data_IF_222160488538
#
_entry.id   IF_222160488538
#
_cell.length_a   1.000
_cell.length_b   1.000
_cell.length_c   1.000
_cell.angle_alpha   90.00
_cell.angle_beta   90.00
_cell.angle_gamma   90.00
#
_symmetry.space_group_name_H-M   'P 1'
#
loop_
_entity.id
_entity.type
_entity.pdbx_description
1 polymer ?
#
# COMPACT_ATOMS: atom_id res chain seq x y z
N UNK A 1 -31.40 10.36 -24.13
CA UNK A 1 -31.07 10.17 -24.11
C UNK A 1 -29.41 10.45 -23.61
N UNK A 2 -28.49 10.40 -23.92
CA UNK A 2 -27.47 9.88 -23.59
C UNK A 2 -27.00 10.48 -22.34
N UNK A 3 -27.06 10.44 -22.03
CA UNK A 3 -27.11 10.97 -20.42
C UNK A 3 -26.60 9.84 -19.27
N UNK A 4 -26.89 8.95 -19.87
CA UNK A 4 -26.30 7.96 -18.92
C UNK A 4 -25.00 7.84 -19.20
N UNK A 5 -24.35 7.56 -20.19
CA UNK A 5 -23.21 7.41 -20.14
C UNK A 5 -22.55 8.14 -19.46
N UNK A 6 -22.65 9.25 -19.20
CA UNK A 6 -22.14 10.04 -18.79
C UNK A 6 -21.40 9.67 -17.09
N UNK A 7 -22.73 9.27 -16.87
CA UNK A 7 -23.10 8.89 -15.66
C UNK A 7 -21.58 7.79 -15.25
N UNK A 8 -21.65 6.93 -16.36
CA UNK A 8 -20.61 5.82 -16.46
C UNK A 8 -19.44 6.02 -16.44
N UNK A 9 -18.91 6.96 -16.95
CA UNK A 9 -17.81 7.48 -16.92
C UNK A 9 -17.17 7.94 -15.62
N UNK A 10 -18.24 8.68 -14.84
CA UNK A 10 -17.39 8.85 -13.64
C UNK A 10 -17.11 7.99 -12.65
N UNK A 11 -17.87 6.71 -13.07
CA UNK A 11 -17.51 5.94 -12.03
C UNK A 11 -16.17 5.47 -12.50
N UNK A 12 -15.51 5.76 -13.47
CA UNK A 12 -14.24 5.17 -13.85
C UNK A 12 -13.22 5.97 -13.24
N UNK A 13 -13.34 6.62 -12.79
CA UNK A 13 -12.16 7.12 -12.11
C UNK A 13 -11.60 6.40 -10.87
N UNK A 14 -10.71 5.93 -10.63
CA UNK A 14 -10.32 5.34 -9.99
C UNK A 14 -9.09 4.78 -9.98
N UNK A 15 -8.25 4.63 -8.97
CA UNK A 15 -7.19 4.51 -8.94
C UNK A 15 -6.59 3.12 -8.31
N UNK A 16 -5.24 2.49 -8.99
CA UNK A 16 -5.29 1.21 -8.39
C UNK A 16 -3.52 1.10 -8.07
N UNK A 17 -3.00 0.74 -7.33
CA UNK A 17 -1.89 0.97 -6.38
C UNK A 17 -1.10 -0.75 -6.87
N UNK A 18 -0.05 -0.81 -7.63
CA UNK A 18 0.73 -1.83 -7.89
C UNK A 18 1.62 -1.79 -6.00
N UNK A 19 2.24 -3.16 -5.39
CA UNK A 19 3.07 -2.32 -4.23
C UNK A 19 3.67 -3.70 -4.05
N UNK A 20 5.01 -3.64 -4.01
CA UNK A 20 5.98 -4.60 -3.94
C UNK A 20 6.78 -4.54 -2.79
N UNK A 21 7.49 -5.47 -2.31
CA UNK A 21 8.46 -5.26 -1.24
C UNK A 21 9.90 -6.18 -1.72
N UNK A 22 10.82 -5.98 -1.11
CA UNK A 22 11.70 -6.48 -1.88
C UNK A 22 12.22 -8.16 -1.02
N UNK A 23 11.50 -8.27 -0.01
CA UNK A 23 11.19 -10.01 0.39
C UNK A 23 9.95 -10.00 0.94
N UNK A 24 9.78 -11.34 1.61
CA UNK A 24 8.43 -11.14 2.54
C UNK A 24 8.94 -11.91 3.54
N UNK A 25 9.92 -12.08 3.99
CA UNK A 25 10.33 -12.72 5.57
C UNK A 25 11.49 -11.22 5.63
N UNK A 26 11.08 -10.85 7.19
CA UNK A 26 12.64 -9.88 7.70
C UNK A 26 12.62 -10.18 9.12
N UNK A 27 13.70 -9.97 9.38
CA UNK A 27 13.70 -9.82 11.44
C UNK A 27 13.57 -8.78 11.43
N UNK A 28 13.80 -9.02 12.65
CA UNK A 28 13.45 -8.18 14.09
C UNK A 28 14.44 -7.21 13.60
N UNK A 29 14.41 -5.86 13.47
CA UNK A 29 15.75 -4.63 13.14
C UNK A 29 16.11 -4.97 11.45
N UNK A 30 15.52 -5.42 10.77
CA UNK A 30 15.93 -5.04 9.34
C UNK A 30 14.73 -4.11 9.23
N UNK A 31 14.84 -3.77 7.63
CA UNK A 31 14.11 -2.49 6.63
C UNK A 31 13.39 -3.39 5.56
N UNK A 32 11.90 -2.99 5.30
CA UNK A 32 11.24 -3.33 4.81
C UNK A 32 11.55 -2.34 4.00
N UNK A 33 11.68 -2.69 2.20
CA UNK A 33 11.84 -1.90 1.14
C UNK A 33 11.07 -2.14 0.04
N UNK A 34 10.22 -0.82 0.30
CA UNK A 34 9.00 -1.22 -0.31
C UNK A 34 8.67 -0.42 -2.20
N UNK A 35 8.06 -0.96 -2.92
CA UNK A 35 8.16 0.13 -4.45
C UNK A 35 6.74 -0.28 -4.98
N UNK A 36 6.25 1.07 -5.03
CA UNK A 36 5.23 0.72 -6.12
C UNK A 36 5.00 1.71 -7.44
N UNK A 37 3.68 1.56 -7.49
CA UNK A 37 3.34 2.16 -9.02
C UNK A 37 1.63 2.62 -8.24
N UNK A 38 1.24 4.12 -8.66
CA UNK A 38 -0.20 4.31 -8.67
C UNK A 38 -0.71 4.42 -10.14
N UNK A 39 -1.39 4.00 -10.83
CA UNK A 39 -2.32 3.65 -11.64
C UNK A 39 -3.10 4.00 -11.94
N UNK A 40 -3.61 4.98 -12.65
CA UNK A 40 -4.76 6.03 -12.33
C UNK A 40 -5.40 5.39 -14.11
N UNK A 41 -6.68 5.58 -13.79
CA UNK A 41 -7.60 5.40 -14.91
C UNK A 41 -7.24 6.78 -15.96
N UNK A 42 -7.25 7.62 -15.31
CA UNK A 42 -7.05 9.18 -16.06
C UNK A 42 -6.07 9.74 -15.75
N UNK A 43 -5.27 9.80 -17.09
CA UNK A 43 -4.00 10.19 -16.36
C UNK A 43 -3.95 12.25 -15.66
N UNK A 44 -4.94 12.70 -16.08
CA UNK A 44 -4.65 13.94 -15.71
C UNK A 44 -4.79 14.18 -14.46
N UNK A 45 -5.67 13.29 -13.58
CA UNK A 45 -6.00 13.72 -12.28
C UNK A 45 -5.86 12.68 -11.37
N UNK A 46 -4.23 11.72 -11.41
CA UNK A 46 -4.08 10.74 -10.33
C UNK A 46 -3.86 11.46 -9.11
N UNK A 47 -3.57 10.42 -7.90
CA UNK A 47 -3.18 10.97 -6.49
C UNK A 47 -1.58 11.19 -6.33
N UNK A 48 -1.13 12.20 -6.45
CA UNK A 48 0.70 12.51 -5.76
C UNK A 48 0.82 11.87 -4.61
N UNK A 49 0.01 11.62 -3.98
CA UNK A 49 0.36 10.77 -2.62
C UNK A 49 -0.39 9.52 -2.27
N UNK A 50 0.24 8.80 -1.53
CA UNK A 50 -0.47 7.43 -0.66
C UNK A 50 0.17 7.21 0.87
N UNK A 51 -0.92 6.62 1.40
CA UNK A 51 -0.34 5.98 2.40
C UNK A 51 0.05 4.49 2.45
N UNK A 52 0.68 4.23 3.24
CA UNK A 52 0.92 2.39 3.41
C UNK A 52 1.21 2.53 5.04
N UNK A 53 0.40 1.37 5.43
CA UNK A 53 0.56 0.87 6.97
C UNK A 53 0.92 -0.39 6.63
N UNK A 54 1.62 -0.71 7.67
CA UNK A 54 1.95 -2.02 8.32
C UNK A 54 1.00 -2.35 9.51
N UNK A 55 -0.12 -3.45 9.48
CA UNK A 55 -1.06 -3.76 10.76
C UNK A 55 -0.75 -4.70 10.67
N UNK A 56 -1.38 -4.88 12.21
CA UNK A 56 -1.19 -6.15 12.84
C UNK A 56 -2.38 -7.10 12.38
N UNK A 57 -2.43 -8.41 13.17
CA UNK A 57 -3.50 -9.20 12.54
C UNK A 57 -4.78 -8.74 13.09
N UNK A 58 -4.47 -8.45 14.02
CA UNK A 58 -6.00 -8.12 15.08
C UNK A 58 -6.55 -6.19 14.42
N UNK A 59 -6.03 -5.97 13.24
CA UNK A 59 -5.96 -4.76 12.27
C UNK A 59 -6.09 -3.33 13.23
N UNK A 60 -4.86 -3.75 13.70
CA UNK A 60 -4.16 -2.19 14.43
C UNK A 60 -2.78 -2.07 13.75
N UNK A 61 -2.92 -0.67 13.31
CA UNK A 61 -2.10 0.13 12.61
C UNK A 61 -0.31 0.20 13.48
N UNK A 62 0.49 -0.44 12.79
CA UNK A 62 1.73 -0.36 14.00
C UNK A 62 2.29 0.41 13.17
N UNK A 63 2.41 1.28 12.22
CA UNK A 63 3.00 2.03 11.15
C UNK A 63 2.39 2.44 9.86
N UNK A 64 2.30 3.84 9.88
CA UNK A 64 1.54 4.44 8.55
C UNK A 64 2.63 5.66 8.16
N UNK A 65 3.17 5.79 7.13
CA UNK A 65 3.79 6.61 6.46
C UNK A 65 3.12 7.34 4.92
N UNK A 66 3.01 8.72 4.96
CA UNK A 66 2.40 9.33 3.67
C UNK A 66 3.71 9.25 2.64
N UNK A 67 3.68 9.35 1.43
CA UNK A 67 4.61 8.58 0.60
C UNK A 67 4.02 9.44 -0.58
N UNK A 68 4.57 10.64 -1.11
CA UNK A 68 4.54 11.46 -2.65
C UNK A 68 5.00 10.80 -3.60
N UNK A 69 4.04 10.09 -4.88
CA UNK A 69 4.63 9.62 -6.12
C UNK A 69 5.85 10.64 -6.83
N UNK A 70 5.88 10.17 -7.95
CA UNK A 70 6.77 10.87 -8.81
C UNK A 70 6.09 11.36 -9.76
N UNK A 71 6.16 11.31 -10.80
CA UNK A 71 5.34 12.30 -12.12
C UNK A 71 4.86 11.13 -12.97
N UNK A 72 5.36 10.10 -12.48
CA UNK A 72 4.63 8.87 -13.00
C UNK A 72 4.30 7.93 -11.93
N UNK A 73 4.11 8.43 -10.83
CA UNK A 73 3.22 7.78 -9.85
C UNK A 73 3.90 6.59 -9.79
N UNK A 74 5.33 6.66 -9.77
CA UNK A 74 6.63 5.85 -8.69
C UNK A 74 6.72 6.14 -7.79
N UNK A 75 6.68 4.93 -7.13
CA UNK A 75 6.97 5.39 -4.83
C UNK A 75 7.58 4.36 -4.34
N UNK A 76 8.59 4.79 -3.98
CA UNK A 76 9.69 3.82 -2.97
C UNK A 76 9.17 4.22 -1.10
N UNK A 77 9.99 3.32 -0.84
CA UNK A 77 9.58 4.04 1.00
C UNK A 77 10.64 2.77 1.51
N UNK A 78 11.17 2.89 2.95
CA UNK A 78 11.93 2.18 3.85
C UNK A 78 11.08 1.86 5.03
N UNK A 79 10.77 0.81 5.25
CA UNK A 79 10.20 0.76 7.17
C UNK A 79 10.77 0.34 7.50
N UNK A 80 11.24 0.66 8.91
CA UNK A 80 11.66 -0.08 9.88
C UNK A 80 11.22 -1.06 10.32
N UNK A 81 11.30 -2.38 10.33
CA UNK A 81 11.01 -3.24 11.93
C UNK A 81 11.42 -3.19 12.87
N UNK A 82 11.03 -2.66 13.70
CA UNK A 82 11.29 -2.59 15.31
C UNK A 82 12.11 -3.44 15.87
N UNK A 83 13.13 -3.31 16.74
CA UNK A 83 13.13 -4.70 17.42
C UNK A 83 12.80 -4.94 18.37
N UNK A 84 11.90 -4.42 18.84
CA UNK A 84 10.65 -4.92 19.76
C UNK A 84 9.27 -4.99 19.40
N UNK A 85 9.22 -5.19 17.92
CA UNK A 85 7.54 -5.83 17.66
C UNK A 85 7.69 -7.41 18.00
N UNK A 86 6.57 -7.57 17.99
CA UNK A 86 6.49 -9.20 18.08
C UNK A 86 6.67 -10.13 17.08
N UNK A 87 7.06 -11.20 17.03
CA UNK A 87 7.29 -12.16 15.64
C UNK A 87 5.64 -12.40 15.19
N UNK A 88 5.35 -12.06 14.22
CA UNK A 88 4.48 -12.38 13.68
C UNK A 88 4.08 -12.37 12.32
N UNK A 89 3.00 -12.61 11.31
CA UNK A 89 2.55 -12.48 9.93
C UNK A 89 1.80 -10.71 10.18
N UNK A 90 2.02 -10.14 9.71
CA UNK A 90 1.52 -8.55 9.58
C UNK A 90 1.44 -8.42 8.43
N UNK A 91 0.53 -7.07 7.88
CA UNK A 91 0.02 -7.21 6.51
C UNK A 91 0.40 -5.86 5.64
N UNK A 92 0.84 -5.67 4.87
CA UNK A 92 1.24 -4.61 4.41
C UNK A 92 -0.52 -3.71 3.17
N UNK A 93 -0.46 -2.78 3.55
CA UNK A 93 -1.89 -2.50 2.97
C UNK A 93 -1.06 -0.76 2.17
N UNK A 94 -2.15 -0.40 0.60
CA UNK A 94 -1.10 1.00 0.69
C UNK A 94 -2.41 1.55 0.03
N UNK A 95 -2.48 2.75 -0.21
CA UNK A 95 -3.98 3.36 -0.92
C UNK A 95 -3.76 4.75 -0.81
N UNK A 96 -4.53 5.51 -1.75
CA UNK A 96 -4.66 6.95 -1.65
C UNK A 96 -5.58 7.29 -0.96
N UNK A 97 -5.69 8.97 -1.19
CA UNK A 97 -7.42 9.41 -0.62
C UNK A 97 -8.68 9.28 -1.66
N UNK A 98 -7.70 8.85 -3.03
CA UNK A 98 -8.97 8.96 -3.31
C UNK A 98 -9.95 7.39 -3.62
N UNK A 99 -8.89 6.49 -3.20
CA UNK A 99 -9.23 5.24 -3.03
C UNK A 99 -10.27 4.95 -1.91
N UNK A 100 -9.74 5.63 -1.13
CA UNK A 100 -10.42 5.73 0.31
C UNK A 100 -11.82 6.42 0.14
N UNK A 101 -11.98 7.14 -0.62
CA UNK A 101 -13.54 7.48 -0.84
C UNK A 101 -14.09 6.45 -1.58
N UNK A 102 -14.16 5.45 -2.22
CA UNK A 102 -14.79 4.67 -3.34
C UNK A 102 -15.21 3.04 -2.62
N UNK A 103 -13.26 2.65 -2.26
CA UNK A 103 -13.56 1.51 -1.71
C UNK A 103 -12.93 0.60 -1.75
N UNK A 104 -12.62 0.99 -0.51
CA UNK A 104 -11.62 0.57 1.10
C UNK A 104 -11.45 -1.32 0.74
N UNK A 105 -11.77 -1.84 -0.02
CA UNK A 105 -11.91 -3.38 -0.31
C UNK A 105 -10.90 -3.41 -1.46
N UNK A 106 -10.58 -2.48 -2.49
CA UNK A 106 -10.02 -2.67 -3.00
C UNK A 106 -8.05 -2.40 -2.81
N UNK A 107 -7.91 -2.13 -1.62
CA UNK A 107 -6.68 -1.71 -0.99
C UNK A 107 -5.74 -2.80 -1.53
N UNK A 108 -4.66 -3.16 -2.09
CA UNK A 108 -3.19 -3.74 -2.06
C UNK A 108 -3.70 -4.08 -1.00
N UNK A 109 -3.54 -5.76 -0.37
CA UNK A 109 -3.07 -6.37 0.98
C UNK A 109 -2.43 -7.54 0.79
N UNK A 110 -1.07 -7.35 1.21
CA UNK A 110 -0.63 -9.02 1.47
C UNK A 110 0.34 -9.06 3.02
N UNK A 111 0.40 -10.30 3.24
CA UNK A 111 1.23 -10.77 4.46
C UNK A 111 2.76 -10.57 4.00
N UNK A 112 3.42 -9.91 5.38
CA UNK A 112 4.73 -10.45 5.54
C UNK A 112 4.95 -10.94 7.05
N UNK A 113 5.91 -11.83 6.97
CA UNK A 113 6.32 -12.67 8.02
C UNK A 113 7.60 -11.73 8.56
N UNK A 114 7.28 -11.23 9.94
CA UNK A 114 8.60 -10.47 10.46
C UNK A 114 8.92 -11.43 11.74
N UNK A 115 10.15 -11.09 12.10
CA UNK A 115 10.76 -11.95 13.19
C UNK A 115 11.25 -13.42 14.04
N UNK A 116 10.94 -14.22 12.50
CA UNK A 116 11.47 -15.60 12.59
C UNK A 116 12.50 -15.74 11.95
N UNK A 117 13.35 -14.72 12.00
CA UNK A 117 14.77 -14.67 11.08
C UNK A 117 15.72 -15.60 11.19
N UNK A 118 15.98 -16.03 12.49
CA UNK A 118 16.88 -16.81 12.57
C UNK A 118 16.18 -18.39 12.69
N UNK A 119 14.79 -18.72 12.20
CA UNK A 119 14.33 -19.83 12.13
C UNK A 119 14.54 -20.26 10.76
N UNK A 120 14.97 -19.48 10.23
CA UNK A 120 14.64 -20.03 8.95
C UNK A 120 16.03 -20.52 8.50
N UNK A 121 16.36 -21.01 9.11
CA UNK A 121 17.53 -21.42 8.81
C UNK A 121 16.75 -22.39 8.26
#
# INVERSE_FOLDING_TARGET
MGLYPIIASCQHVTEKIFLASDRMNYGLGDTISLFGQICPTDTLNYSRYLYVELITQQDSILLRNKLKSDDKGRFNANLPVETYWKADTYHLRAYTRLMQNFNPLSFPIYPIQIGKQGQNS
#
